data_IF_090186598342
#
_entry.id   IF_090186598342
#
_cell.length_a   1.000
_cell.length_b   1.000
_cell.length_c   1.000
_cell.angle_alpha   90.00
_cell.angle_beta   90.00
_cell.angle_gamma   90.00
#
_symmetry.space_group_name_H-M   'P 1'
#
loop_
_entity.id
_entity.type
_entity.pdbx_description
1 polymer ?
#
# COMPACT_ATOMS: atom_id res chain seq x y z
N UNK A 1 -53.56 12.09 32.33
CA UNK A 1 -53.32 11.70 30.67
C UNK A 1 -52.30 12.33 30.31
N UNK A 2 -51.95 13.62 31.06
CA UNK A 2 -50.68 14.61 30.40
C UNK A 2 -49.60 14.12 30.87
N UNK A 3 -48.88 13.06 32.01
CA UNK A 3 -48.04 12.86 32.48
C UNK A 3 -47.58 11.27 31.30
N UNK A 4 -48.29 10.63 31.10
CA UNK A 4 -48.08 9.60 30.18
C UNK A 4 -47.43 10.48 28.58
N UNK A 5 -48.36 11.56 28.15
CA UNK A 5 -47.48 11.55 27.23
C UNK A 5 -46.06 12.62 26.86
N UNK A 6 -45.98 13.77 27.93
CA UNK A 6 -44.86 14.30 28.32
C UNK A 6 -44.07 12.72 28.42
N UNK A 7 -44.00 11.47 29.00
CA UNK A 7 -42.91 10.26 28.97
C UNK A 7 -42.82 10.10 27.57
N UNK A 8 -44.11 10.06 27.27
CA UNK A 8 -43.63 9.13 25.54
C UNK A 8 -42.74 10.13 24.68
N UNK A 9 -43.19 11.47 25.01
CA UNK A 9 -41.94 12.39 23.99
C UNK A 9 -40.95 12.29 24.20
N UNK A 10 -40.31 12.14 26.04
CA UNK A 10 -38.87 12.30 25.98
C UNK A 10 -38.53 10.80 25.55
N UNK A 11 -39.29 9.87 25.53
CA UNK A 11 -38.84 8.77 25.29
C UNK A 11 -38.29 8.62 23.83
N UNK A 12 -39.59 8.83 22.76
CA UNK A 12 -38.83 9.57 21.63
C UNK A 12 -38.00 10.11 21.01
N UNK A 13 -38.17 11.57 21.67
CA UNK A 13 -36.77 12.46 21.96
C UNK A 13 -35.42 11.56 22.28
N UNK A 14 -35.37 10.80 23.31
CA UNK A 14 -34.21 9.88 23.34
C UNK A 14 -33.63 9.02 22.29
N UNK A 15 -34.71 8.41 22.46
CA UNK A 15 -34.43 7.55 21.03
C UNK A 15 -34.40 8.28 19.34
N UNK A 16 -34.47 9.45 19.00
CA UNK A 16 -33.95 9.96 18.08
C UNK A 16 -32.52 10.88 18.46
N UNK A 17 -31.98 11.03 19.63
CA UNK A 17 -31.02 11.26 20.05
C UNK A 17 -29.93 9.98 19.98
N UNK A 18 -30.36 8.99 20.70
CA UNK A 18 -29.24 7.62 20.20
C UNK A 18 -29.25 7.52 18.61
N UNK A 19 -30.02 7.71 17.68
CA UNK A 19 -30.17 7.75 16.87
C UNK A 19 -29.10 8.60 15.79
N UNK A 20 -29.17 9.70 16.10
CA UNK A 20 -28.41 10.64 15.35
C UNK A 20 -26.48 10.20 15.84
N UNK A 21 -26.64 9.85 17.34
CA UNK A 21 -25.04 9.40 17.86
C UNK A 21 -24.69 8.48 17.03
N UNK A 22 -25.30 7.31 16.70
CA UNK A 22 -24.94 6.14 16.43
C UNK A 22 -24.85 6.33 14.75
N UNK A 23 -25.53 7.51 14.26
CA UNK A 23 -25.10 7.75 12.52
C UNK A 23 -24.05 8.68 12.57
N UNK A 24 -23.23 9.08 13.46
CA UNK A 24 -21.50 10.14 13.50
C UNK A 24 -20.42 8.66 13.60
N UNK A 25 -20.50 7.73 13.05
CA UNK A 25 -19.44 6.70 13.41
C UNK A 25 -18.73 7.81 12.29
N UNK A 26 -17.46 8.00 13.17
CA UNK A 26 -15.88 8.11 12.28
C UNK A 26 -15.66 6.90 11.51
N UNK A 27 -15.91 7.16 10.12
CA UNK A 27 -15.61 6.51 9.04
C UNK A 27 -13.96 6.41 9.22
N UNK A 28 -12.99 5.48 10.11
CA UNK A 28 -11.84 5.19 9.66
C UNK A 28 -11.72 5.11 7.98
N UNK A 29 -10.62 5.59 7.49
CA UNK A 29 -10.34 5.54 5.63
C UNK A 29 -9.99 3.81 6.26
N UNK A 30 -11.15 3.28 5.59
CA UNK A 30 -11.01 1.85 5.03
C UNK A 30 -10.90 1.73 3.36
N UNK A 31 -9.78 0.41 2.84
CA UNK A 31 -9.32 0.43 1.97
C UNK A 31 -11.02 -0.88 1.26
N UNK A 32 -10.71 -0.64 -0.15
CA UNK A 32 -11.50 -1.80 -0.82
C UNK A 32 -10.73 -3.09 -1.17
N UNK A 33 -9.64 -3.04 -1.53
CA UNK A 33 -8.86 -3.77 -1.90
C UNK A 33 -7.30 -3.29 -1.65
N UNK A 34 -6.27 -4.05 -1.83
CA UNK A 34 -4.65 -4.17 -1.59
C UNK A 34 -3.59 -4.12 -3.02
N UNK A 35 -2.97 -3.54 -3.67
CA UNK A 35 -2.35 -3.23 -4.93
C UNK A 35 -0.82 -3.59 -4.51
N UNK A 36 -0.78 -5.00 -4.42
CA UNK A 36 1.00 -5.18 -4.99
C UNK A 36 1.97 -4.39 -5.78
N UNK A 37 2.69 -3.02 -5.84
CA UNK A 37 3.08 -2.76 -7.07
C UNK A 37 4.41 -2.95 -6.72
N UNK A 38 4.92 -3.68 -8.24
CA UNK A 38 6.24 -3.38 -8.56
C UNK A 38 6.38 -2.29 -9.56
N UNK A 39 8.04 -2.11 -9.43
CA UNK A 39 8.97 -1.19 -10.42
C UNK A 39 10.12 -2.06 -10.90
N UNK A 40 10.03 -1.72 -12.73
CA UNK A 40 11.02 -2.29 -13.30
C UNK A 40 11.91 -1.56 -13.21
N UNK A 41 13.00 -2.10 -12.53
CA UNK A 41 14.43 -0.84 -12.03
C UNK A 41 15.23 -0.13 -13.73
N UNK A 42 14.90 -0.70 -14.38
CA UNK A 42 16.03 -0.24 -15.69
C UNK A 42 14.86 0.46 -16.60
N UNK A 43 13.93 0.43 -16.52
CA UNK A 43 12.93 1.94 -16.92
C UNK A 43 12.81 2.95 -15.63
N UNK A 44 12.49 2.48 -14.54
CA UNK A 44 12.54 3.56 -13.04
C UNK A 44 14.27 4.19 -13.49
N UNK A 45 14.96 3.90 -13.87
CA UNK A 45 16.39 4.56 -13.93
C UNK A 45 16.66 4.96 -15.65
N UNK A 46 15.74 5.23 -16.24
CA UNK A 46 15.78 5.58 -17.53
C UNK A 46 15.51 7.59 -17.59
N UNK A 47 14.90 7.70 -16.43
CA UNK A 47 14.36 9.26 -16.03
C UNK A 47 15.99 9.96 -15.50
N UNK A 48 16.26 10.74 -16.24
CA UNK A 48 17.21 11.57 -15.99
C UNK A 48 17.49 12.36 -15.42
N UNK A 49 16.29 12.74 -14.36
CA UNK A 49 16.10 13.11 -12.89
C UNK A 49 16.33 12.84 -11.89
N UNK A 50 16.81 11.09 -12.13
CA UNK A 50 17.18 10.30 -11.20
C UNK A 50 18.39 9.67 -10.91
N UNK A 51 18.93 10.49 -10.16
CA UNK A 51 20.37 9.20 -10.06
C UNK A 51 20.19 7.65 -9.76
N UNK A 52 20.22 6.49 -10.07
CA UNK A 52 19.81 5.32 -9.73
C UNK A 52 21.43 4.72 -9.45
N UNK A 53 20.88 3.91 -8.18
CA UNK A 53 22.01 2.91 -7.42
C UNK A 53 22.83 1.82 -8.64
N UNK A 54 23.73 1.73 -8.61
CA UNK A 54 24.68 1.15 -9.70
C UNK A 54 25.19 -0.08 -8.57
N UNK A 55 25.30 -1.43 -9.49
CA UNK A 55 24.53 -2.13 -10.18
C UNK A 55 22.78 -1.90 -10.25
N UNK A 56 22.49 -1.69 -11.45
CA UNK A 56 20.48 -1.16 -11.22
C UNK A 56 20.21 -2.98 -11.55
N UNK A 57 19.26 -3.16 -10.20
CA UNK A 57 18.71 -4.44 -10.29
C UNK A 57 18.35 -5.03 -11.63
N UNK A 58 18.54 -6.43 -11.56
CA UNK A 58 17.99 -7.07 -13.06
C UNK A 58 16.72 -7.89 -12.82
N UNK A 59 15.98 -7.20 -11.59
CA UNK A 59 14.51 -8.40 -11.81
C UNK A 59 13.73 -7.27 -10.75
N UNK A 60 12.47 -7.51 -11.36
CA UNK A 60 11.62 -6.55 -10.56
C UNK A 60 11.87 -6.45 -9.35
N UNK A 61 11.16 -5.18 -8.64
CA UNK A 61 11.30 -4.90 -7.26
C UNK A 61 10.12 -4.63 -6.75
N UNK A 62 9.88 -4.43 -5.24
CA UNK A 62 9.00 -4.28 -5.10
C UNK A 62 8.83 -2.29 -4.60
N UNK A 63 7.66 -1.68 -5.21
CA UNK A 63 7.64 -0.04 -5.04
C UNK A 63 6.55 0.30 -3.46
N UNK A 64 5.19 -0.91 -3.53
CA UNK A 64 4.90 -0.56 -2.28
C UNK A 64 3.41 -1.81 -1.94
N UNK A 65 3.17 -1.94 -1.24
CA UNK A 65 1.63 -2.28 -1.62
C UNK A 65 0.87 -1.44 -0.79
N UNK A 66 -0.59 -0.87 -1.67
CA UNK A 66 -1.23 0.33 -1.19
C UNK A 66 -2.46 0.00 -1.33
N UNK A 67 -3.05 0.22 -0.18
CA UNK A 67 -4.47 0.29 0.09
C UNK A 67 -5.59 0.90 -0.59
N UNK A 68 -6.26 1.26 -1.72
CA UNK A 68 -6.88 1.29 -3.04
C UNK A 68 -8.20 1.59 -2.30
N UNK A 69 -9.42 2.46 -3.17
CA UNK A 69 -10.40 2.79 -3.08
C UNK A 69 -11.03 1.81 -4.40
N UNK A 70 -12.46 1.43 -4.37
CA UNK A 70 -12.89 0.18 -5.89
C UNK A 70 -12.55 0.72 -7.20
N UNK A 71 -12.10 2.27 -6.91
CA UNK A 71 -12.01 2.72 -8.70
C UNK A 71 -10.32 1.96 -8.69
N UNK A 72 -9.53 1.62 -7.84
CA UNK A 72 -8.32 1.83 -7.89
C UNK A 72 -7.68 2.63 -7.65
N UNK A 73 -7.62 3.78 -7.22
CA UNK A 73 -7.22 4.74 -6.71
C UNK A 73 -6.15 4.56 -5.49
N UNK A 74 -4.82 4.35 -5.03
CA UNK A 74 -4.29 4.51 -4.10
C UNK A 74 -5.11 5.40 -2.89
N UNK A 75 -5.19 5.13 -1.72
CA UNK A 75 -5.16 6.08 -0.08
C UNK A 75 -4.08 6.22 0.00
N UNK A 76 -4.29 8.03 0.76
CA UNK A 76 -3.31 8.37 0.83
C UNK A 76 -2.98 8.76 2.30
N UNK A 77 -2.02 9.01 3.56
CA UNK A 77 -1.46 9.90 4.60
C UNK A 77 -3.09 9.72 5.67
N UNK A 78 -3.39 8.20 5.68
CA UNK A 78 -5.10 8.21 6.27
C UNK A 78 -5.00 9.04 7.45
N UNK A 79 -3.80 8.53 8.41
CA UNK A 79 -3.41 8.59 9.81
C UNK A 79 -2.51 9.31 9.80
N UNK A 80 -2.29 9.70 11.18
CA UNK A 80 -1.01 10.30 11.67
C UNK A 80 0.03 9.35 11.56
N UNK A 81 1.01 9.10 11.23
CA UNK A 81 1.98 8.08 11.64
C UNK A 81 3.35 8.03 12.43
N UNK A 82 2.98 6.91 13.24
CA UNK A 82 3.47 6.27 14.78
C UNK A 82 4.88 5.93 13.75
N UNK A 83 5.88 5.96 14.71
CA UNK A 83 7.51 5.41 14.65
C UNK A 83 7.67 4.13 14.55
N UNK A 84 8.25 3.89 13.26
CA UNK A 84 7.87 2.35 12.69
C UNK A 84 9.33 1.72 12.36
N UNK A 85 10.63 2.35 13.00
CA UNK A 85 11.97 2.27 12.55
C UNK A 85 12.33 0.64 13.03
N UNK A 86 11.67 0.88 14.51
CA UNK A 86 11.53 -0.93 14.81
C UNK A 86 10.94 -2.19 14.56
N UNK A 87 10.08 -1.43 13.75
CA UNK A 87 9.57 -2.97 13.14
C UNK A 87 10.15 -3.05 11.29
N UNK A 88 10.32 -1.58 10.92
CA UNK A 88 11.53 -2.01 9.42
C UNK A 88 12.70 -2.44 9.77
N UNK A 89 13.44 -2.06 10.77
CA UNK A 89 14.59 -2.74 11.36
C UNK A 89 14.36 -4.34 11.52
N UNK A 90 13.62 -4.40 12.05
CA UNK A 90 13.24 -6.14 12.28
C UNK A 90 13.39 -7.13 10.92
N UNK A 91 13.02 -6.39 9.99
CA UNK A 91 12.66 -7.06 8.71
C UNK A 91 13.72 -6.20 7.43
N UNK A 92 14.92 -6.18 8.20
CA UNK A 92 15.50 -5.19 7.33
C UNK A 92 16.62 -6.03 6.07
N UNK A 93 16.42 -7.47 6.66
CA UNK A 93 17.30 -8.01 5.51
C UNK A 93 16.28 -8.67 4.77
N UNK A 94 15.33 -8.99 4.89
CA UNK A 94 14.09 -9.61 3.79
C UNK A 94 13.65 -8.29 2.45
N UNK A 95 13.78 -7.25 3.65
CA UNK A 95 12.98 -5.77 2.93
C UNK A 95 14.62 -5.44 1.58
N UNK A 96 15.63 -5.56 2.14
CA UNK A 96 16.60 -4.77 1.44
C UNK A 96 16.99 -5.74 -0.17
N UNK A 97 16.63 -7.31 0.25
CA UNK A 97 16.21 -7.79 -1.31
C UNK A 97 14.93 -7.30 -2.48
N UNK A 98 13.98 -7.41 -2.06
CA UNK A 98 13.09 -7.56 -2.49
C UNK A 98 12.18 -5.95 -2.15
N UNK A 99 12.16 -4.49 -2.03
CA UNK A 99 11.86 -3.63 -1.72
C UNK A 99 12.95 -2.50 -1.49
N UNK A 100 14.08 -2.07 -2.36
CA UNK A 100 15.14 -1.54 -1.98
C UNK A 100 14.88 -0.33 -2.62
N UNK A 101 15.30 1.03 -2.19
CA UNK A 101 15.22 2.15 -3.57
C UNK A 101 16.04 2.19 -3.77
N UNK A 102 15.78 2.37 -5.06
CA UNK A 102 16.44 2.49 -6.45
C UNK A 102 17.27 3.67 -7.11
N UNK A 103 16.89 4.63 -6.12
CA UNK A 103 17.60 6.38 -5.99
C UNK A 103 18.69 6.29 -4.97
N UNK A 104 20.07 6.28 -5.66
CA UNK A 104 21.32 6.53 -4.86
C UNK A 104 21.19 7.70 -3.56
N UNK A 105 20.76 8.38 -3.64
CA UNK A 105 20.27 9.61 -2.96
C UNK A 105 19.33 9.34 -1.64
N UNK A 106 18.32 8.40 -1.90
CA UNK A 106 17.55 7.14 -1.10
C UNK A 106 17.92 6.46 0.19
N UNK A 107 18.09 6.10 1.57
CA UNK A 107 18.04 5.31 1.47
C UNK A 107 17.27 4.11 2.10
N UNK A 108 17.28 3.05 1.97
CA UNK A 108 16.12 1.79 1.88
C UNK A 108 14.93 2.57 3.27
N UNK A 109 15.95 2.55 4.84
CA UNK A 109 14.63 3.00 5.49
C UNK A 109 14.06 4.23 5.40
N UNK A 110 14.54 5.29 4.35
CA UNK A 110 13.90 6.09 4.12
C UNK A 110 13.00 6.15 3.43
N UNK A 111 13.11 5.17 2.11
CA UNK A 111 12.16 4.88 1.21
C UNK A 111 11.15 4.27 1.93
N UNK A 112 11.08 2.68 2.80
CA UNK A 112 10.03 2.49 3.38
C UNK A 112 8.73 3.32 4.39
N UNK A 113 9.81 4.16 5.24
CA UNK A 113 9.53 5.05 5.68
C UNK A 113 8.46 5.96 5.24
N UNK A 114 8.67 6.61 4.06
CA UNK A 114 7.69 6.93 2.98
C UNK A 114 6.50 6.27 3.10
N UNK A 115 6.85 5.14 2.20
CA UNK A 115 5.57 4.39 1.49
C UNK A 115 4.58 3.93 2.85
N UNK A 116 5.54 3.63 3.92
CA UNK A 116 4.80 3.25 5.42
C UNK A 116 3.71 4.95 5.55
N UNK A 117 3.82 6.06 5.55
CA UNK A 117 3.69 7.31 5.97
C UNK A 117 2.23 7.11 5.00
N UNK A 118 3.00 7.38 3.36
CA UNK A 118 1.57 7.49 2.80
C UNK A 118 0.88 6.33 2.86
N UNK A 119 0.75 5.21 2.28
CA UNK A 119 0.30 4.30 2.06
C UNK A 119 -0.66 3.44 3.16
N UNK A 120 0.58 2.58 3.85
CA UNK A 120 0.62 2.06 5.01
C UNK A 120 -1.08 2.27 5.93
N UNK A 121 -0.94 4.02 6.17
CA UNK A 121 -1.23 4.70 7.04
C UNK A 121 -3.28 4.28 6.63
N UNK A 122 -3.09 4.37 5.70
CA UNK A 122 -4.97 3.53 5.19
C UNK A 122 -5.15 2.14 5.66
N UNK A 123 -4.47 1.54 5.64
CA UNK A 123 -5.07 0.10 6.58
C UNK A 123 -4.85 -0.47 7.88
N UNK A 124 -4.83 0.77 8.61
CA UNK A 124 -4.69 0.83 10.28
C UNK A 124 -5.58 -0.01 10.89
N UNK A 125 -7.24 0.34 10.52
CA UNK A 125 -8.09 -0.43 10.68
C UNK A 125 -8.66 -1.82 10.37
N UNK A 126 -7.80 -2.72 9.86
CA UNK A 126 -7.63 -4.50 9.65
C UNK A 126 -6.55 -4.56 9.72
N UNK A 127 -5.34 -3.73 9.75
CA UNK A 127 -3.81 -4.56 10.06
C UNK A 127 -2.88 -3.72 10.32
N UNK A 128 -2.38 -4.46 11.54
CA UNK A 128 -1.26 -3.76 12.71
C UNK A 128 0.13 -4.25 11.51
N UNK A 129 0.80 -3.09 12.32
CA UNK A 129 2.48 -2.95 11.60
C UNK A 129 3.09 -4.29 11.00
N UNK A 130 3.61 -5.34 11.98
CA UNK A 130 3.43 -6.33 11.83
C UNK A 130 3.25 -7.22 10.74
N UNK A 131 1.61 -7.16 10.92
CA UNK A 131 1.23 -8.08 10.11
C UNK A 131 1.05 -7.93 8.19
N UNK A 132 1.60 -5.91 8.33
CA UNK A 132 1.41 -5.18 6.77
C UNK A 132 2.76 -5.68 6.29
N UNK A 133 3.88 -5.84 6.81
CA UNK A 133 5.00 -5.94 6.53
C UNK A 133 5.10 -7.51 6.37
N UNK A 134 4.56 -8.11 6.78
CA UNK A 134 4.89 -10.03 6.90
C UNK A 134 3.84 -10.26 5.55
N UNK A 135 2.56 -9.64 5.06
CA UNK A 135 1.89 -9.41 4.01
C UNK A 135 2.74 -8.66 2.81
N UNK A 136 3.63 -8.01 2.90
CA UNK A 136 4.59 -7.68 2.26
C UNK A 136 5.61 -8.74 1.73
N UNK A 137 6.22 -9.29 2.72
CA UNK A 137 7.21 -10.38 2.92
C UNK A 137 6.70 -11.43 2.33
N UNK A 138 5.92 -11.97 2.70
CA UNK A 138 5.10 -13.07 1.91
C UNK A 138 4.41 -12.96 0.92
N UNK A 139 3.66 -12.11 -0.03
CA UNK A 139 2.79 -11.94 -1.13
C UNK A 139 4.96 -11.96 -2.14
N UNK A 140 5.67 -10.94 -1.55
CA UNK A 140 6.62 -10.61 -2.32
C UNK A 140 7.44 -12.55 -2.33
N UNK A 141 7.50 -12.72 -1.94
CA UNK A 141 8.38 -14.29 -1.80
C UNK A 141 7.31 -15.23 -2.85
N UNK A 142 6.26 -15.30 -3.01
CA UNK A 142 5.43 -16.08 -3.32
C UNK A 142 5.08 -15.61 -4.72
N UNK A 143 5.26 -14.25 -5.48
CA UNK A 143 5.23 -13.88 -6.67
C UNK A 143 6.29 -13.05 -7.29
N UNK A 144 6.64 -13.98 -8.36
CA UNK A 144 8.08 -13.27 -9.74
C UNK A 144 7.51 -12.94 -10.29
N UNK A 145 7.07 -11.70 -10.63
CA UNK A 145 6.59 -11.05 -12.34
C UNK A 145 7.68 -11.40 -13.55
N UNK A 146 8.88 -11.56 -13.29
CA UNK A 146 9.72 -11.54 -14.29
C UNK A 146 10.08 -13.22 -14.89
N UNK A 147 9.85 -14.04 -13.46
CA UNK A 147 9.64 -15.50 -14.18
C UNK A 147 8.17 -16.36 -14.49
N UNK A 148 7.27 -15.02 -14.58
CA UNK A 148 5.49 -15.46 -14.85
C UNK A 148 5.87 -14.91 -16.37
N UNK A 149 6.35 -13.66 -16.63
CA UNK A 149 6.54 -13.17 -18.27
C UNK A 149 7.73 -13.62 -18.99
N UNK A 150 8.85 -14.68 -18.25
CA UNK A 150 9.76 -15.40 -19.27
C UNK A 150 9.29 -16.84 -19.68
N UNK A 151 7.95 -17.47 -18.77
CA UNK A 151 7.61 -18.37 -18.85
C UNK A 151 6.86 -18.63 -20.17
N UNK A 152 6.12 -17.43 -20.50
CA UNK A 152 5.75 -16.79 -21.90
C UNK A 152 6.42 -15.88 -23.16
N UNK A 153 7.65 -16.38 -22.76
CA UNK A 153 8.65 -16.06 -23.72
C UNK A 153 9.21 -14.39 -23.90
N UNK A 154 8.57 -13.70 -22.73
CA UNK A 154 8.59 -12.23 -22.97
C UNK A 154 10.11 -12.20 -21.58
N UNK A 155 11.40 -11.76 -22.24
CA UNK A 155 12.18 -11.56 -22.12
C UNK A 155 12.80 -9.87 -21.75
N UNK A 156 13.59 -9.07 -20.62
CA UNK A 156 14.31 -7.86 -20.78
C UNK A 156 15.11 -8.50 -22.19
N UNK A 157 15.00 -7.17 -23.31
CA UNK A 157 15.73 -7.15 -24.43
C UNK A 157 16.47 -6.12 -24.80
N UNK A 158 16.24 -4.76 -24.08
CA UNK A 158 17.07 -3.45 -23.80
C UNK A 158 16.81 -2.86 -24.78
N UNK A 159 15.91 -3.37 -25.96
CA UNK A 159 15.00 -2.67 -26.60
C UNK A 159 13.79 -1.47 -26.05
N UNK A 160 13.90 -0.45 -26.57
CA UNK A 160 12.30 0.54 -26.38
C UNK A 160 11.44 0.49 -26.99
N UNK A 161 11.08 -1.04 -27.88
CA UNK A 161 10.22 -1.78 -28.64
C UNK A 161 9.05 -1.53 -27.53
N UNK A 162 7.98 -1.29 -27.33
CA UNK A 162 6.72 -1.29 -26.84
C UNK A 162 6.36 -3.04 -27.13
N UNK A 163 6.31 -3.98 -26.43
CA UNK A 163 5.74 -5.16 -26.57
C UNK A 163 4.09 -4.80 -26.64
N UNK A 164 3.57 -5.48 -27.96
CA UNK A 164 2.13 -5.41 -28.35
C UNK A 164 1.46 -6.29 -26.81
N UNK A 165 0.91 -5.30 -26.17
CA UNK A 165 -0.16 -5.65 -24.54
C UNK A 165 -1.25 -6.57 -25.22
N UNK A 166 -1.92 -6.26 -27.00
CA UNK A 166 -2.94 -7.56 -27.23
C UNK A 166 -2.68 -8.36 -27.12
N UNK A 167 -1.38 -9.39 -27.75
CA UNK A 167 -0.99 -10.39 -27.87
C UNK A 167 -0.49 -10.97 -26.86
N UNK A 168 -1.11 -10.89 -25.45
CA UNK A 168 -0.62 -11.43 -24.26
C UNK A 168 -1.70 -12.52 -24.27
N UNK A 169 -1.44 -13.76 -23.87
CA UNK A 169 -2.71 -14.81 -24.04
C UNK A 169 -3.63 -14.60 -22.58
#
# INVERSE_FOLDING_TARGET
MEKGLKNSLQIQLLCFLLCLFSASGIRAASYDHLQLVYAWPNTFCLDRNVACKNPVPQKFVLHGLWPSDKSGKPLAYCHKTANVSWALSKYEKQLSSSWPSLRRDLTNMKFWQYQWEKHRTCALSRMNVLGYLQLIITTQRNLDPLMALRANNIKPNGYRTPWNLSRMP
#
